data_IF_407678581329
#
_entry.id   IF_407678581329
#
_cell.length_a   1.000
_cell.length_b   1.000
_cell.length_c   1.000
_cell.angle_alpha   90.00
_cell.angle_beta   90.00
_cell.angle_gamma   90.00
#
_symmetry.space_group_name_H-M   'P 1'
#
loop_
_entity.id
_entity.type
_entity.pdbx_description
1 polymer ?
#
# COMPACT_ATOMS: atom_id res chain seq x y z
N UNK A 1 -20.61 11.48 -24.32
CA UNK A 1 -21.32 10.88 -23.56
C UNK A 1 -20.94 9.98 -22.79
N UNK A 2 -20.27 9.70 -21.44
CA UNK A 2 -19.99 8.90 -20.99
C UNK A 2 -20.90 7.44 -20.66
N UNK A 3 -20.11 6.50 -21.41
CA UNK A 3 -21.08 4.84 -21.63
C UNK A 3 -21.47 4.55 -19.34
N UNK A 4 -22.46 5.41 -19.14
CA UNK A 4 -22.81 5.10 -17.45
C UNK A 4 -23.50 3.51 -17.43
N UNK A 5 -24.30 3.12 -18.48
CA UNK A 5 -24.81 2.04 -18.51
C UNK A 5 -24.19 0.73 -17.48
N UNK A 6 -22.51 0.36 -17.47
CA UNK A 6 -22.08 -0.60 -17.30
C UNK A 6 -21.32 -0.52 -15.86
N UNK A 7 -21.58 0.87 -15.00
CA UNK A 7 -20.87 0.54 -13.64
C UNK A 7 -21.77 -0.20 -12.90
N UNK A 8 -22.96 -0.44 -12.86
CA UNK A 8 -23.83 -1.22 -11.77
C UNK A 8 -23.30 -2.69 -12.27
N UNK A 9 -23.15 -3.24 -13.67
CA UNK A 9 -22.94 -4.49 -13.80
C UNK A 9 -21.47 -4.80 -13.02
N UNK A 10 -20.52 -4.04 -13.39
CA UNK A 10 -19.09 -4.37 -12.94
C UNK A 10 -19.11 -3.71 -11.27
N UNK A 11 -19.59 -3.27 -10.43
CA UNK A 11 -19.70 -3.00 -8.98
C UNK A 11 -20.14 -4.85 -8.25
N UNK A 12 -21.27 -4.79 -8.57
CA UNK A 12 -22.15 -5.99 -8.72
C UNK A 12 -20.69 -7.48 -8.79
N UNK A 13 -20.04 -7.57 -10.19
CA UNK A 13 -18.87 -8.57 -10.13
C UNK A 13 -18.15 -8.17 -9.08
N UNK A 14 -17.51 -7.03 -9.09
CA UNK A 14 -16.55 -6.48 -8.21
C UNK A 14 -16.03 -6.70 -6.79
N UNK A 15 -17.63 -6.43 -6.12
CA UNK A 15 -18.04 -7.24 -4.70
C UNK A 15 -19.37 -8.46 -4.78
N UNK A 16 -18.84 -9.21 -5.98
CA UNK A 16 -19.88 -10.32 -5.29
C UNK A 16 -19.33 -11.56 -4.25
N UNK A 17 -17.92 -11.27 -3.72
CA UNK A 17 -17.31 -11.68 -2.97
C UNK A 17 -17.20 -11.27 -1.85
N UNK A 18 -18.12 -12.22 -0.43
CA UNK A 18 -18.05 -12.01 0.55
C UNK A 18 -17.26 -11.54 1.63
N UNK A 19 -15.82 -11.73 0.94
CA UNK A 19 -14.77 -10.94 1.26
C UNK A 19 -14.59 -9.34 1.42
N UNK A 20 -14.76 -9.23 -0.18
CA UNK A 20 -15.16 -7.36 -0.32
C UNK A 20 -15.99 -6.95 -0.01
N UNK A 21 -17.18 -7.45 0.20
CA UNK A 21 -18.35 -6.83 1.05
C UNK A 21 -17.81 -6.67 2.65
N UNK A 22 -17.49 -7.58 3.17
CA UNK A 22 -17.01 -7.44 4.68
C UNK A 22 -16.11 -6.89 5.08
N UNK A 23 -14.84 -6.43 4.04
CA UNK A 23 -13.77 -5.32 3.94
C UNK A 23 -14.25 -4.12 3.26
N UNK A 24 -15.22 -3.79 2.84
CA UNK A 24 -15.93 -2.61 2.67
C UNK A 24 -16.80 -1.47 3.93
N UNK A 25 -17.43 -3.07 4.89
CA UNK A 25 -18.36 -2.42 5.47
C UNK A 25 -17.30 -2.20 6.54
N UNK A 26 -16.60 -3.44 7.26
CA UNK A 26 -15.78 -3.37 8.45
C UNK A 26 -14.44 -2.01 8.05
N UNK A 27 -14.08 -2.06 6.89
CA UNK A 27 -13.32 -0.81 6.75
C UNK A 27 -13.85 0.54 6.88
N UNK A 28 -14.90 0.40 6.41
CA UNK A 28 -15.54 2.04 6.51
C UNK A 28 -16.67 2.18 8.01
N UNK A 29 -16.38 1.20 8.89
CA UNK A 29 -16.69 1.57 9.90
C UNK A 29 -15.79 1.88 10.96
N UNK A 30 -14.46 1.57 11.03
CA UNK A 30 -13.28 2.11 11.60
C UNK A 30 -12.82 2.81 10.95
N UNK A 31 -13.50 3.43 9.73
CA UNK A 31 -12.71 5.29 9.50
C UNK A 31 -14.03 6.07 10.51
N UNK A 32 -14.81 5.49 10.23
CA UNK A 32 -16.05 6.26 11.04
C UNK A 32 -16.26 6.29 12.17
N UNK A 33 -15.52 5.35 12.67
CA UNK A 33 -15.01 5.29 14.41
C UNK A 33 -14.23 6.12 14.70
N UNK A 34 -13.15 6.64 13.83
CA UNK A 34 -12.29 6.96 14.42
C UNK A 34 -12.43 8.58 14.24
N UNK A 35 -13.49 9.09 13.93
CA UNK A 35 -14.07 10.90 13.20
C UNK A 35 -15.31 10.48 15.08
N UNK A 36 -15.43 9.72 15.36
CA UNK A 36 -16.30 9.41 16.62
C UNK A 36 -15.76 9.50 18.27
N UNK A 37 -15.02 8.70 18.92
CA UNK A 37 -14.52 8.44 19.87
C UNK A 37 -13.53 7.28 19.48
N UNK A 38 -12.28 7.51 18.97
CA UNK A 38 -11.58 7.14 18.45
C UNK A 38 -10.51 5.91 19.99
N UNK A 39 -10.32 6.61 20.95
CA UNK A 39 -10.10 5.50 22.06
C UNK A 39 -10.85 4.83 22.25
N UNK A 40 -12.49 5.46 22.64
CA UNK A 40 -13.47 3.73 22.92
C UNK A 40 -13.13 2.75 21.88
N UNK A 41 -13.45 2.86 21.00
CA UNK A 41 -13.33 2.38 19.93
C UNK A 41 -12.05 1.22 19.86
N UNK A 42 -11.21 1.72 19.96
CA UNK A 42 -9.91 1.02 20.31
C UNK A 42 -9.44 0.14 21.11
N UNK A 43 -10.17 0.77 22.51
CA UNK A 43 -9.91 0.25 23.75
C UNK A 43 -10.78 -1.16 23.56
N UNK A 44 -12.27 -1.04 22.80
CA UNK A 44 -13.01 -2.21 22.57
C UNK A 44 -12.34 -3.15 21.94
N UNK A 45 -11.41 -2.68 20.88
CA UNK A 45 -11.14 -4.02 19.83
C UNK A 45 -9.55 -4.54 20.08
N UNK A 46 -9.30 -4.09 21.52
CA UNK A 46 -8.33 -4.79 22.22
C UNK A 46 -8.85 -5.23 23.18
N UNK A 47 -9.83 -5.09 23.84
CA UNK A 47 -10.81 -5.73 24.93
C UNK A 47 -10.72 -7.88 23.70
N UNK A 48 -10.37 -7.86 22.66
CA UNK A 48 -10.36 -9.21 21.72
C UNK A 48 -8.72 -9.34 21.47
N UNK A 49 -7.91 -8.79 21.46
CA UNK A 49 -7.16 -8.94 20.30
C UNK A 49 -5.77 -8.60 21.47
N UNK A 50 -5.66 -8.12 22.31
CA UNK A 50 -4.37 -7.20 23.07
C UNK A 50 -3.30 -6.56 22.52
N UNK A 51 -3.22 -6.25 21.11
CA UNK A 51 -2.25 -6.56 20.08
C UNK A 51 -2.28 -4.68 19.67
N UNK A 52 -3.72 -4.78 19.39
CA UNK A 52 -3.65 -3.14 18.67
C UNK A 52 -3.39 -1.85 18.99
N UNK A 53 -3.04 -1.98 20.47
CA UNK A 53 -2.79 -0.75 20.94
C UNK A 53 -1.34 -0.98 20.93
N UNK A 54 -0.81 -2.01 21.46
CA UNK A 54 0.88 -2.56 21.80
C UNK A 54 1.23 -2.00 20.00
N UNK A 55 0.62 -2.41 19.49
CA UNK A 55 1.29 -2.23 17.60
C UNK A 55 1.00 -0.93 17.34
N UNK A 56 -0.04 0.42 17.79
CA UNK A 56 -0.22 1.66 17.75
C UNK A 56 0.69 2.08 18.61
N UNK A 57 1.66 1.81 19.81
CA UNK A 57 2.35 2.50 20.32
C UNK A 57 3.71 1.86 19.95
N UNK A 58 4.05 0.95 19.49
CA UNK A 58 5.01 0.85 18.51
C UNK A 58 4.95 1.49 17.16
N UNK A 59 4.10 1.73 16.60
CA UNK A 59 3.99 2.81 15.09
C UNK A 59 4.42 3.75 15.68
N UNK A 60 4.07 5.24 16.89
CA UNK A 60 3.65 5.92 17.63
C UNK A 60 2.52 6.28 17.01
N UNK A 61 1.49 5.82 16.52
CA UNK A 61 0.64 5.98 15.62
C UNK A 61 -0.45 6.81 16.78
N UNK A 62 -1.35 7.88 16.55
CA UNK A 62 -2.14 8.20 17.45
C UNK A 62 -3.26 7.35 17.50
N UNK A 63 -4.73 7.47 18.72
CA UNK A 63 -5.63 6.12 18.58
C UNK A 63 -6.39 6.48 17.16
N UNK A 64 -6.89 8.12 16.79
CA UNK A 64 -7.65 8.44 15.06
C UNK A 64 -6.87 7.62 14.11
N UNK A 65 -5.31 8.12 14.41
CA UNK A 65 -4.70 7.40 13.07
C UNK A 65 -4.38 6.11 13.03
N UNK A 66 -4.24 5.46 13.80
CA UNK A 66 -4.40 3.58 13.65
C UNK A 66 -5.51 3.40 13.40
N UNK A 67 -6.89 3.83 14.03
CA UNK A 67 -8.11 2.76 13.38
C UNK A 67 -7.88 3.40 12.27
N UNK A 68 -8.37 5.05 11.38
CA UNK A 68 -7.87 4.94 10.11
C UNK A 68 -7.51 4.09 9.11
N UNK A 69 -5.93 3.84 9.77
CA UNK A 69 -5.05 3.16 9.25
C UNK A 69 -5.50 2.27 9.22
N UNK A 70 -6.45 1.17 9.91
CA UNK A 70 -6.75 -0.78 9.81
C UNK A 70 -7.72 -0.30 9.22
N UNK A 71 -8.64 0.44 9.31
CA UNK A 71 -9.64 0.39 8.28
C UNK A 71 -9.21 0.88 7.12
N UNK A 72 -8.78 1.29 6.33
CA UNK A 72 -8.05 1.92 5.05
C UNK A 72 -7.20 0.73 4.80
N UNK A 73 -6.46 -0.60 5.29
CA UNK A 73 -5.62 -1.38 5.36
C UNK A 73 -6.76 -2.58 4.86
N UNK A 74 -7.65 -2.68 5.78
CA UNK A 74 -9.06 -3.65 5.58
C UNK A 74 -9.63 -3.20 3.93
N UNK A 75 -10.28 -2.19 3.77
CA UNK A 75 -10.64 -1.46 2.47
C UNK A 75 -9.46 -2.24 1.38
N UNK A 76 -8.24 -1.55 1.65
CA UNK A 76 -7.09 -2.10 0.62
C UNK A 76 -6.80 -3.55 0.30
N UNK A 77 -7.07 -4.08 1.43
CA UNK A 77 -6.86 -5.73 1.18
C UNK A 77 -8.68 -6.16 -0.08
N UNK A 78 -9.33 -5.82 0.69
CA UNK A 78 -10.85 -6.59 -0.42
C UNK A 78 -10.60 -5.79 -1.54
N UNK A 79 -10.27 -4.56 -1.66
CA UNK A 79 -10.02 -4.68 -3.51
C UNK A 79 -8.64 -4.94 -3.90
N UNK A 80 -7.71 -4.84 -3.68
CA UNK A 80 -6.56 -5.91 -4.05
C UNK A 80 -6.90 -7.17 -4.44
N UNK A 81 -8.03 -8.09 -3.05
CA UNK A 81 -8.57 -9.04 -3.25
C UNK A 81 -9.31 -9.50 -4.71
N UNK A 82 -9.94 -8.45 -4.91
CA UNK A 82 -10.83 -8.37 -6.48
C UNK A 82 -10.22 -8.35 -7.43
N UNK A 83 -9.35 -7.13 -7.51
CA UNK A 83 -8.58 -7.09 -8.60
C UNK A 83 -7.49 -8.79 -9.16
N UNK A 84 -7.22 -9.15 -7.93
CA UNK A 84 -6.23 -10.52 -8.30
C UNK A 84 -7.32 -11.53 -8.53
N UNK A 85 -8.45 -11.66 -7.79
CA UNK A 85 -9.43 -12.99 -9.02
C UNK A 85 -9.69 -12.61 -10.34
N UNK A 86 -9.80 -11.02 -11.19
CA UNK A 86 -9.86 -11.04 -12.27
C UNK A 86 -8.60 -11.36 -12.59
N UNK A 87 -7.37 -11.13 -12.21
CA UNK A 87 -6.12 -11.80 -13.21
C UNK A 87 -6.34 -13.12 -13.41
N UNK A 88 -6.97 -13.87 -12.09
CA UNK A 88 -7.28 -15.24 -12.36
C UNK A 88 -8.25 -15.62 -13.19
N UNK A 89 -9.06 -14.69 -13.66
CA UNK A 89 -10.21 -14.81 -14.27
C UNK A 89 -9.75 -15.20 -15.65
N UNK A 90 -9.97 -16.29 -16.49
CA UNK A 90 -9.32 -16.78 -17.78
C UNK A 90 -9.89 -15.91 -18.82
N UNK A 91 -11.70 -15.28 -18.58
CA UNK A 91 -12.27 -14.21 -19.27
C UNK A 91 -11.52 -12.92 -19.66
N UNK A 92 -10.62 -12.70 -18.62
CA UNK A 92 -9.76 -11.40 -18.34
C UNK A 92 -8.47 -11.59 -18.94
N UNK A 93 -7.97 -12.79 -19.22
CA UNK A 93 -6.15 -13.22 -18.86
C UNK A 93 -5.35 -12.84 -20.20
N UNK A 94 -6.11 -12.78 -21.27
CA UNK A 94 -5.51 -12.22 -22.98
C UNK A 94 -5.12 -10.76 -22.48
N UNK A 95 -5.91 -9.98 -21.76
CA UNK A 95 -6.05 -8.57 -21.77
C UNK A 95 -5.46 -7.77 -20.29
N UNK A 96 -5.26 -8.34 -19.92
CA UNK A 96 -5.07 -8.10 -18.20
C UNK A 96 -3.61 -7.72 -17.84
N UNK A 97 -2.57 -7.49 -19.25
CA UNK A 97 -1.17 -7.07 -18.81
C UNK A 97 -1.48 -5.76 -18.23
N UNK A 98 -1.89 -4.58 -18.48
CA UNK A 98 -1.73 -3.53 -17.83
C UNK A 98 -2.36 -3.49 -16.28
N UNK A 99 -3.56 -4.26 -16.06
CA UNK A 99 -4.42 -4.63 -14.64
C UNK A 99 -2.95 -5.67 -13.81
N UNK A 100 -2.09 -6.34 -14.42
CA UNK A 100 -1.14 -7.11 -13.92
C UNK A 100 -0.03 -6.28 -13.51
N UNK A 101 0.40 -5.14 -14.47
CA UNK A 101 1.70 -4.42 -13.90
C UNK A 101 0.80 -3.47 -12.46
N UNK A 102 -0.14 -2.40 -12.72
CA UNK A 102 -0.61 -1.72 -11.92
C UNK A 102 -0.81 -2.68 -10.33
N UNK A 103 -1.00 -4.39 -10.54
CA UNK A 103 -1.36 -5.03 -8.87
C UNK A 103 -0.25 -5.19 -8.73
N UNK A 104 0.91 -5.44 -9.52
CA UNK A 104 2.61 -5.78 -8.72
C UNK A 104 2.88 -4.44 -8.81
N UNK A 105 2.40 -3.18 -9.12
CA UNK A 105 3.45 -1.75 -8.85
C UNK A 105 2.50 -1.41 -7.13
N UNK A 106 1.26 -1.79 -6.86
CA UNK A 106 0.39 -1.83 -5.58
C UNK A 106 1.32 -2.27 -4.93
N UNK A 107 1.46 -4.04 -4.84
CA UNK A 107 1.59 -4.81 -4.05
C UNK A 107 2.91 -4.88 -3.45
N UNK A 108 4.07 -4.03 -4.26
CA UNK A 108 5.36 -4.19 -4.18
C UNK A 108 5.93 -2.96 -3.02
N UNK A 109 5.01 -1.90 -3.75
CA UNK A 109 4.81 -0.48 -2.68
C UNK A 109 4.49 -0.48 -1.23
N UNK A 110 3.23 -1.58 -1.02
CA UNK A 110 2.81 -1.54 -0.10
C UNK A 110 3.60 -2.60 0.87
N UNK A 111 4.67 -3.69 0.05
CA UNK A 111 5.27 -4.52 1.02
C UNK A 111 6.27 -3.74 1.20
N UNK A 112 7.14 -3.35 0.83
CA UNK A 112 8.26 -2.58 0.46
C UNK A 112 7.92 -1.24 1.96
N UNK A 113 7.71 -0.53 2.05
CA UNK A 113 6.88 -0.03 3.10
C UNK A 113 6.86 -0.58 4.27
N UNK A 114 6.27 -1.31 4.32
CA UNK A 114 5.66 -1.96 5.53
C UNK A 114 7.29 -3.07 5.97
N UNK A 115 8.04 -3.37 5.00
CA UNK A 115 9.23 -3.83 5.54
C UNK A 115 10.30 -2.95 6.31
N UNK A 116 10.33 -2.20 5.58
CA UNK A 116 11.25 -0.80 5.72
C UNK A 116 10.24 -0.09 7.42
N UNK A 117 9.36 0.17 7.66
CA UNK A 117 8.68 0.03 8.73
C UNK A 117 8.92 -0.83 9.94
N UNK A 118 8.89 -2.32 9.60
CA UNK A 118 9.16 -3.40 10.44
C UNK A 118 10.74 -3.42 10.70
N UNK A 119 11.49 -3.07 10.12
CA UNK A 119 13.25 -2.40 10.20
C UNK A 119 13.11 -1.44 11.39
N UNK A 120 12.61 -0.39 11.13
CA UNK A 120 12.39 0.77 12.17
C UNK A 120 12.31 0.14 13.61
N UNK A 121 10.76 -0.78 13.58
CA UNK A 121 10.43 -0.68 14.81
C UNK A 121 11.13 -2.32 15.52
N UNK A 122 12.05 -2.94 14.82
CA UNK A 122 12.56 -4.21 15.29
C UNK A 122 13.87 -4.19 15.37
N UNK A 123 14.45 -3.04 14.61
CA UNK A 123 15.63 -2.42 14.86
C UNK A 123 15.48 -1.30 15.87
N UNK A 124 14.88 -1.47 16.87
CA UNK A 124 14.71 -0.53 18.01
C UNK A 124 16.05 -0.18 18.39
N UNK A 125 17.14 -0.48 17.78
CA UNK A 125 18.62 -0.28 18.23
C UNK A 125 19.50 1.00 18.02
N UNK A 126 19.34 1.85 19.27
CA UNK A 126 20.46 3.33 19.62
C UNK A 126 21.16 3.06 18.84
N UNK A 127 20.86 3.56 17.16
CA UNK A 127 21.75 4.00 16.17
C UNK A 127 23.22 3.08 16.19
N UNK A 128 22.82 2.03 16.62
CA UNK A 128 24.31 0.92 16.22
C UNK A 128 24.54 0.79 14.77
N UNK A 129 25.89 1.54 14.72
CA UNK A 129 26.67 1.83 13.57
C UNK A 129 26.86 0.06 12.71
N UNK A 130 26.59 -0.63 13.34
CA UNK A 130 27.18 -2.36 12.59
C UNK A 130 26.05 -2.60 12.04
N UNK A 131 24.51 -2.06 11.89
CA UNK A 131 23.77 -2.57 10.85
C UNK A 131 22.92 -0.98 10.56
N UNK A 132 24.04 -0.43 10.30
CA UNK A 132 24.06 0.82 9.09
C UNK A 132 24.71 0.99 8.51
N UNK A 133 24.79 1.20 7.04
CA UNK A 133 25.46 1.42 5.78
C UNK A 133 26.15 3.09 6.02
N UNK A 134 27.64 3.26 6.55
CA UNK A 134 28.20 4.20 6.17
C UNK A 134 29.58 4.58 5.28
N UNK A 135 29.11 5.60 4.66
CA UNK A 135 29.92 5.83 3.82
C UNK A 135 31.10 7.29 3.97
N UNK A 136 32.20 6.78 3.98
CA UNK A 136 32.81 8.10 4.40
C UNK A 136 32.29 9.10 5.23
N UNK A 137 31.72 8.56 6.46
CA UNK A 137 31.04 9.67 7.43
C UNK A 137 29.78 9.80 7.28
N UNK A 138 29.41 9.33 5.90
CA UNK A 138 27.58 9.82 5.60
C UNK A 138 27.04 8.38 5.64
N UNK A 139 25.88 8.21 6.06
CA UNK A 139 25.06 7.61 6.99
C UNK A 139 23.92 7.08 5.26
N UNK A 140 24.03 5.96 5.02
CA UNK A 140 23.17 5.96 3.21
C UNK A 140 22.16 5.45 3.67
N UNK A 141 20.71 6.03 3.68
CA UNK A 141 19.44 5.28 4.48
C UNK A 141 18.70 4.72 3.32
N UNK A 142 18.18 4.02 3.55
CA UNK A 142 16.65 3.14 2.39
C UNK A 142 16.57 3.91 1.16
N UNK A 143 16.10 4.54 1.70
CA UNK A 143 16.19 6.25 0.75
C UNK A 143 16.61 5.96 -0.50
N UNK A 144 17.94 5.77 -0.05
CA UNK A 144 18.60 5.85 -1.28
C UNK A 144 18.60 4.66 -2.33
N UNK A 145 18.63 3.59 -1.90
CA UNK A 145 18.20 2.18 -2.71
C UNK A 145 17.12 2.40 -3.25
N UNK A 146 15.93 3.16 -2.24
CA UNK A 146 14.30 3.06 -3.20
C UNK A 146 15.21 3.97 -4.93
N UNK A 147 15.67 5.44 -4.53
CA UNK A 147 16.21 5.65 -5.53
C UNK A 147 16.73 5.06 -6.53
N UNK A 148 17.59 3.86 -6.59
CA UNK A 148 18.41 3.36 -7.18
C UNK A 148 17.16 1.85 -7.88
N UNK A 149 16.37 1.65 -7.23
CA UNK A 149 15.22 0.81 -7.90
C UNK A 149 13.87 1.19 -8.53
N UNK A 150 13.72 2.57 -8.40
CA UNK A 150 13.29 3.37 -9.31
C UNK A 150 13.70 3.58 -10.70
N UNK A 151 14.98 4.33 -10.51
CA UNK A 151 15.85 4.51 -11.52
C UNK A 151 15.92 2.96 -12.89
N UNK A 152 16.24 2.09 -11.97
CA UNK A 152 16.37 0.76 -12.70
C UNK A 152 15.06 -0.04 -13.36
N UNK A 153 14.17 0.02 -12.35
CA UNK A 153 12.45 -0.16 -12.64
C UNK A 153 11.84 0.64 -13.54
N UNK A 154 12.24 2.16 -13.80
CA UNK A 154 11.99 3.35 -14.54
C UNK A 154 11.96 2.77 -16.07
N UNK A 155 13.70 2.88 -15.74
CA UNK A 155 14.30 2.48 -17.03
C UNK A 155 14.01 1.00 -17.73
N UNK A 156 13.92 0.14 -16.95
CA UNK A 156 13.63 -1.38 -17.64
C UNK A 156 12.19 -1.25 -18.22
N UNK A 157 11.12 -0.66 -17.43
CA UNK A 157 10.01 -0.20 -18.54
C UNK A 157 9.58 0.21 -19.73
N UNK A 158 10.81 1.28 -20.31
CA UNK A 158 10.93 1.98 -21.41
C UNK A 158 11.65 0.61 -22.49
N UNK A 159 12.45 -0.25 -22.08
CA UNK A 159 12.70 -1.08 -22.97
C UNK A 159 12.35 -1.93 -23.42
N UNK A 160 10.55 -2.25 -23.07
CA UNK A 160 9.61 -2.87 -23.48
C UNK A 160 9.74 -4.25 -23.80
N UNK A 161 11.04 -5.15 -23.30
CA UNK A 161 10.84 -6.40 -23.08
C UNK A 161 10.30 -7.76 -22.53
N UNK A 162 9.45 -8.38 -23.27
CA UNK A 162 8.65 -9.66 -22.78
C UNK A 162 7.71 -9.52 -21.56
N UNK A 163 7.49 -10.82 -21.30
CA UNK A 163 6.63 -10.54 -20.19
C UNK A 163 7.38 -10.40 -18.66
N UNK A 164 8.31 -11.19 -18.52
CA UNK A 164 9.15 -11.17 -17.36
C UNK A 164 10.18 -9.80 -16.75
N UNK A 165 10.64 -9.39 -17.45
CA UNK A 165 11.13 -8.12 -17.60
C UNK A 165 10.04 -6.73 -17.41
N UNK A 166 9.24 -7.06 -17.81
CA UNK A 166 7.80 -5.85 -17.29
C UNK A 166 7.27 -6.21 -15.66
N UNK A 167 7.09 -7.69 -15.48
CA UNK A 167 7.21 -7.60 -14.01
C UNK A 167 7.76 -7.34 -13.12
N UNK A 168 9.06 -7.53 -13.45
CA UNK A 168 10.17 -7.11 -12.58
C UNK A 168 10.47 -5.52 -12.40
N UNK A 169 10.43 -4.78 -13.79
CA UNK A 169 10.47 -3.53 -13.76
C UNK A 169 8.77 -2.86 -12.86
N UNK A 170 8.05 -3.28 -12.99
CA UNK A 170 6.75 -3.32 -12.26
C UNK A 170 7.15 -3.02 -10.91
N UNK A 171 7.65 -4.46 -10.18
CA UNK A 171 7.92 -4.54 -8.67
C UNK A 171 9.28 -3.82 -8.26
N UNK A 172 10.19 -3.47 -9.17
CA UNK A 172 11.13 -2.33 -8.74
C UNK A 172 10.42 -1.15 -8.83
N UNK A 173 9.73 -0.75 -9.41
CA UNK A 173 9.36 0.78 -9.23
C UNK A 173 8.27 0.81 -7.97
N UNK A 174 7.36 -0.21 -7.84
CA UNK A 174 6.45 -0.21 -6.77
C UNK A 174 7.51 0.09 -5.40
N UNK A 175 8.33 -1.08 -5.27
CA UNK A 175 9.37 -1.18 -4.33
C UNK A 175 10.28 -0.10 -3.52
N UNK A 176 10.84 0.69 -5.09
CA UNK A 176 11.47 1.62 -4.29
C UNK A 176 10.72 3.02 -4.25
N UNK A 177 9.46 3.26 -4.92
CA UNK A 177 8.32 3.75 -4.11
C UNK A 177 8.28 4.00 -3.04
N UNK A 178 8.53 2.16 -2.21
CA UNK A 178 8.07 2.54 -1.10
C UNK A 178 8.69 2.69 0.01
N UNK A 179 9.98 2.52 -0.51
CA UNK A 179 11.00 2.73 0.75
C UNK A 179 11.06 4.05 0.36
N UNK A 180 11.14 4.84 -0.33
CA UNK A 180 11.25 6.56 -0.63
C UNK A 180 10.42 6.98 0.27
N UNK A 181 9.03 7.12 0.19
CA UNK A 181 7.60 7.16 0.99
C UNK A 181 7.56 6.98 1.91
N UNK A 182 8.70 5.60 3.31
CA UNK A 182 8.96 5.60 4.42
C UNK A 182 9.83 6.64 4.95
N UNK A 183 10.07 7.52 4.35
CA UNK A 183 11.65 8.49 4.76
C UNK A 183 10.84 10.02 4.15
N UNK A 184 10.10 10.10 3.87
CA UNK A 184 9.05 11.39 3.89
C UNK A 184 9.10 11.78 4.93
N UNK A 185 8.82 11.47 6.73
CA UNK A 185 8.34 11.84 7.61
C UNK A 185 9.84 12.54 7.86
N UNK A 186 11.15 11.32 7.75
CA UNK A 186 12.57 12.09 8.09
C UNK A 186 13.05 13.21 7.36
N UNK A 187 12.56 13.36 6.21
CA UNK A 187 12.90 14.22 5.21
C UNK A 187 12.14 15.45 5.04
N UNK A 188 10.90 16.14 5.90
CA UNK A 188 10.18 16.59 5.85
C UNK A 188 10.37 17.25 6.94
N UNK A 189 11.07 16.62 7.89
CA UNK A 189 10.69 17.24 9.37
C UNK A 189 12.47 16.88 10.12
N UNK A 190 13.27 17.09 9.23
CA UNK A 190 14.61 17.39 9.38
C UNK A 190 15.34 16.01 10.02
N UNK A 191 14.82 14.95 10.80
CA UNK A 191 15.24 13.92 11.58
C UNK A 191 14.18 12.98 12.10
N UNK A 192 12.86 13.53 12.47
CA UNK A 192 12.46 12.74 12.99
C UNK A 192 11.30 11.52 11.99
N UNK A 193 12.01 9.95 12.35
CA UNK A 193 12.02 8.76 11.69
C UNK A 193 10.39 8.55 11.70
N UNK A 194 9.89 8.99 13.08
CA UNK A 194 8.38 8.47 13.39
C UNK A 194 7.55 9.89 13.18
N UNK A 195 7.63 10.44 12.38
CA UNK A 195 6.80 11.83 12.15
C UNK A 195 5.80 10.82 10.76
N UNK A 196 4.51 11.14 11.22
CA UNK A 196 3.21 11.07 11.10
C UNK A 196 3.22 11.07 9.26
N UNK A 197 3.68 12.36 8.85
CA UNK A 197 4.17 12.54 7.15
C UNK A 197 4.44 10.86 6.22
N UNK A 198 4.82 10.03 6.95
CA UNK A 198 5.14 8.72 6.28
C UNK A 198 4.27 8.39 6.40
N UNK A 199 3.26 7.94 7.41
CA UNK A 199 1.82 7.09 6.85
C UNK A 199 1.02 8.17 5.90
N UNK A 200 0.80 8.99 6.30
CA UNK A 200 -0.06 10.37 5.04
C UNK A 200 0.43 10.15 3.89
N UNK A 201 1.54 10.40 3.35
CA UNK A 201 1.89 10.04 1.84
C UNK A 201 1.94 8.66 1.40
N UNK A 202 2.12 7.34 2.44
CA UNK A 202 1.63 5.91 2.19
C UNK A 202 0.18 6.11 1.58
N UNK A 203 -0.71 6.69 2.59
CA UNK A 203 -2.39 6.54 2.62
C UNK A 203 -2.79 7.11 0.71
N UNK A 204 -1.64 8.54 0.78
CA UNK A 204 -2.03 8.93 -0.03
C UNK A 204 -1.71 8.33 -1.87
N UNK A 205 -0.58 7.79 -1.65
CA UNK A 205 0.11 7.46 -2.65
C UNK A 205 -0.59 6.08 -2.59
N UNK A 206 -1.02 5.28 -1.97
CA UNK A 206 -1.31 3.88 -1.91
C UNK A 206 -2.91 3.90 -2.49
N UNK A 207 -3.71 4.68 -1.96
CA UNK A 207 -4.96 5.07 -2.64
C UNK A 207 -5.02 5.71 -4.35
N UNK A 208 -4.15 6.87 -4.57
CA UNK A 208 -3.97 7.24 -6.16
C UNK A 208 -3.87 5.89 -6.61
N UNK A 209 -2.47 4.88 -6.42
CA UNK A 209 -2.34 3.69 -6.87
C UNK A 209 -3.78 2.62 -7.43
N UNK A 210 -4.18 2.40 -6.13
CA UNK A 210 -5.61 1.82 -5.61
C UNK A 210 -6.61 2.15 -7.06
N UNK A 211 -7.24 3.77 -6.94
CA UNK A 211 -7.65 4.12 -7.90
C UNK A 211 -7.81 3.80 -9.29
N UNK A 212 -6.18 4.06 -9.38
CA UNK A 212 -5.65 3.51 -11.16
C UNK A 212 -5.98 2.16 -11.27
N UNK A 213 -5.48 0.91 -10.45
CA UNK A 213 -5.78 -0.23 -10.63
C UNK A 213 -7.61 -0.56 -10.72
N UNK A 214 -8.29 0.29 -9.59
CA UNK A 214 -9.69 -0.27 -9.78
C UNK A 214 -10.12 0.55 -11.26
N UNK A 215 -10.17 1.67 -11.72
CA UNK A 215 -10.11 2.10 -12.92
C UNK A 215 -9.76 1.65 -14.47
N UNK A 216 -8.34 0.25 -14.25
CA UNK A 216 -8.27 -0.45 -15.17
C UNK A 216 -8.74 -1.70 -14.92
N UNK A 217 -8.98 -2.06 -13.92
CA UNK A 217 -10.56 -3.24 -13.41
C UNK A 217 -11.29 -2.92 -14.24
N UNK A 218 -12.02 -1.84 -14.01
CA UNK A 218 -13.48 -1.40 -14.78
C UNK A 218 -13.23 -1.68 -16.32
N UNK A 219 -12.16 -1.00 -16.84
CA UNK A 219 -12.20 -1.03 -18.43
C UNK A 219 -12.01 -2.66 -18.91
N UNK A 220 -11.09 -3.28 -18.20
CA UNK A 220 -10.88 -4.58 -18.60
C UNK A 220 -12.32 -5.69 -18.80
N UNK A 221 -12.97 -5.18 -17.34
CA UNK A 221 -13.89 -5.80 -17.09
C UNK A 221 -15.56 -5.38 -18.62
N UNK A 222 -15.59 -3.94 -18.99
CA UNK A 222 -16.23 -3.72 -20.02
C UNK A 222 -15.72 -4.50 -21.28
N UNK A 223 -14.40 -4.49 -21.74
CA UNK A 223 -14.12 -5.15 -22.81
C UNK A 223 -13.73 -6.30 -23.21
N UNK A 224 -14.34 -7.29 -22.23
CA UNK A 224 -14.53 -8.21 -22.12
C UNK A 224 -15.93 -9.13 -21.82
#
# INVERSE_FOLDING_TARGET
MIQVRKIHPFLFYFTRRKLVKVSIISGATFIIASLIDAVFFLDVLNIFTDDFIDAAMLLRMTYESTLIFIGYAILLFGMLSSAFAMLRDHKFKSNSKKLQIQFIILSTFIISFFIARAFVVLLDVPINPAYQFWLKGYRVHHFFFGIGLLVIGGWLGHIQRGRLVTKISAGLYGGGLGLIVDEFGLLLTFGDYWAIQSYIFFVLISLFLLITLLFESYKLFNAS
#
